data_IF_147139530915
#
_entry.id   IF_147139530915
#
_cell.length_a   1.000
_cell.length_b   1.000
_cell.length_c   1.000
_cell.angle_alpha   90.00
_cell.angle_beta   90.00
_cell.angle_gamma   90.00
#
_symmetry.space_group_name_H-M   'P 1'
#
loop_
_entity.id
_entity.type
_entity.pdbx_description
1 polymer ?
#
# COMPACT_ATOMS: atom_id res chain seq x y z
N UNK A 1 -8.95 22.52 -25.88
CA UNK A 1 -9.78 21.60 -24.52
C UNK A 1 -9.61 22.05 -23.37
N UNK A 2 -10.84 22.33 -22.47
CA UNK A 2 -10.17 22.25 -21.34
C UNK A 2 -8.91 22.61 -20.61
N UNK A 3 -8.20 23.02 -19.73
CA UNK A 3 -6.89 22.86 -18.97
C UNK A 3 -7.39 21.39 -18.07
N UNK A 4 -6.66 20.17 -18.17
CA UNK A 4 -7.53 19.02 -17.44
C UNK A 4 -6.41 19.26 -15.87
N UNK A 5 -6.98 19.19 -14.79
CA UNK A 5 -6.57 20.20 -13.51
C UNK A 5 -7.21 18.48 -12.98
N UNK A 6 -6.24 17.61 -12.08
CA UNK A 6 -6.79 16.40 -11.37
C UNK A 6 -6.73 17.37 -9.76
N UNK A 7 -7.52 16.18 -8.80
CA UNK A 7 -6.81 16.17 -7.53
C UNK A 7 -6.93 14.74 -7.58
N UNK A 8 -5.93 14.31 -6.56
CA UNK A 8 -5.62 12.91 -6.12
C UNK A 8 -6.10 12.95 -4.40
N UNK A 9 -7.04 12.04 -4.10
CA UNK A 9 -7.25 11.90 -2.83
C UNK A 9 -6.66 10.75 -2.27
N UNK A 10 -5.96 9.45 -2.95
CA UNK A 10 -5.19 8.44 -2.64
C UNK A 10 -3.88 8.60 -3.30
N UNK A 11 -2.66 8.12 -2.11
CA UNK A 11 -1.41 7.65 -2.99
C UNK A 11 -1.16 6.85 -4.61
N UNK A 12 -1.80 6.25 -4.26
CA UNK A 12 -2.05 5.02 -5.44
C UNK A 12 -2.33 5.47 -6.68
N UNK A 13 -3.44 6.62 -6.28
CA UNK A 13 -3.88 7.30 -7.62
C UNK A 13 -3.32 8.54 -7.96
N UNK A 14 -2.21 8.77 -7.43
CA UNK A 14 -1.25 10.10 -7.67
C UNK A 14 -0.50 9.45 -8.69
N UNK A 15 0.70 7.95 -8.32
CA UNK A 15 0.98 7.78 -8.46
C UNK A 15 1.14 7.05 -10.17
N UNK A 16 -0.52 6.46 -9.97
CA UNK A 16 -0.74 5.64 -11.57
C UNK A 16 -1.04 7.24 -12.33
N UNK A 17 -2.07 8.31 -12.31
CA UNK A 17 -1.48 9.62 -12.81
C UNK A 17 -0.18 10.36 -13.23
N UNK A 18 0.48 10.42 -12.40
CA UNK A 18 2.22 10.62 -12.70
C UNK A 18 2.45 9.47 -13.69
N UNK A 19 2.62 8.19 -13.67
CA UNK A 19 2.86 7.54 -14.51
C UNK A 19 2.18 7.59 -15.78
N UNK A 20 1.08 7.91 -16.07
CA UNK A 20 0.56 7.98 -17.33
C UNK A 20 0.26 9.22 -17.80
N UNK A 21 1.62 10.25 -17.23
CA UNK A 21 2.60 11.39 -18.03
C UNK A 21 1.38 12.43 -17.48
N UNK A 22 0.72 12.57 -16.25
CA UNK A 22 -0.44 13.81 -15.92
C UNK A 22 0.37 14.54 -15.04
N UNK A 23 1.27 14.32 -14.33
CA UNK A 23 1.97 15.03 -13.22
C UNK A 23 1.89 16.14 -13.21
N UNK A 24 1.93 17.21 -14.10
CA UNK A 24 2.18 18.52 -14.25
C UNK A 24 0.70 18.85 -14.20
N UNK A 25 -0.49 18.21 -14.47
CA UNK A 25 -1.75 18.51 -14.29
C UNK A 25 -2.56 18.03 -12.61
N UNK A 26 -1.78 17.19 -11.97
CA UNK A 26 -2.23 17.28 -10.20
C UNK A 26 -2.13 18.77 -9.96
N UNK A 27 -3.01 19.29 -9.51
CA UNK A 27 -3.73 20.57 -8.99
C UNK A 27 -3.54 20.47 -7.44
N UNK A 28 -4.07 19.43 -6.53
CA UNK A 28 -3.84 18.98 -5.27
C UNK A 28 -4.20 17.19 -4.60
N UNK A 29 -3.46 17.40 -3.89
CA UNK A 29 -3.45 15.71 -3.13
C UNK A 29 -3.82 15.09 -2.29
N UNK A 30 -4.19 13.40 -1.84
CA UNK A 30 -4.21 13.80 0.11
C UNK A 30 -2.66 13.67 0.54
N UNK A 31 -3.12 14.06 1.97
CA UNK A 31 -2.07 14.45 2.72
C UNK A 31 -1.25 13.18 2.99
N UNK A 32 -1.55 12.04 2.80
CA UNK A 32 -0.74 10.75 2.38
C UNK A 32 0.61 10.72 0.96
N UNK A 33 -0.21 11.75 -0.11
CA UNK A 33 1.06 11.65 -1.47
C UNK A 33 2.36 12.32 -1.15
N UNK A 34 3.57 11.77 -1.18
CA UNK A 34 4.88 11.90 -1.23
C UNK A 34 5.18 10.71 -2.45
N UNK A 35 4.56 10.80 -3.54
CA UNK A 35 5.70 10.41 -4.89
C UNK A 35 4.35 10.51 -5.76
N UNK A 36 5.60 10.36 -6.81
CA UNK A 36 6.74 11.18 -7.12
C UNK A 36 7.25 12.01 -6.27
N UNK A 37 8.55 11.89 -6.18
CA UNK A 37 9.27 13.25 -5.62
C UNK A 37 8.71 14.76 -5.77
N UNK A 38 8.69 15.27 -4.60
CA UNK A 38 7.98 17.02 -5.28
C UNK A 38 6.70 16.91 -5.20
N UNK A 39 5.68 16.29 -4.76
CA UNK A 39 3.86 15.95 -4.49
C UNK A 39 3.84 16.27 -3.71
N UNK A 40 4.48 16.61 -2.18
CA UNK A 40 4.07 17.16 -1.02
C UNK A 40 4.10 18.58 -1.37
N UNK A 41 4.93 19.39 -2.41
CA UNK A 41 4.51 20.59 -2.98
C UNK A 41 2.70 21.57 -2.63
N UNK A 42 2.10 20.03 -3.38
CA UNK A 42 0.79 20.39 -4.04
C UNK A 42 -0.19 20.30 -2.65
N UNK A 43 -1.23 20.84 -3.09
CA UNK A 43 -2.52 21.68 -1.52
C UNK A 43 -2.78 20.01 -0.92
N UNK A 44 -2.79 19.74 0.31
CA UNK A 44 -3.59 18.80 0.38
C UNK A 44 -5.00 19.04 0.89
N UNK A 45 -5.42 18.28 0.09
CA UNK A 45 -7.16 18.39 -0.21
C UNK A 45 -7.55 17.35 1.26
N UNK A 46 -7.07 16.94 1.31
CA UNK A 46 -7.54 15.67 3.16
C UNK A 46 -6.70 15.90 4.24
N UNK A 47 -7.05 15.22 5.07
CA UNK A 47 -6.67 15.39 6.43
C UNK A 47 -6.83 14.48 7.03
N UNK A 48 -6.00 13.36 7.98
CA UNK A 48 -6.51 12.31 8.49
C UNK A 48 -6.78 12.62 10.09
N UNK A 49 -8.01 12.16 10.86
CA UNK A 49 -8.91 12.00 11.94
C UNK A 49 -8.07 11.15 13.03
N UNK A 50 -6.97 10.73 12.84
CA UNK A 50 -6.38 9.45 13.66
C UNK A 50 -5.38 10.21 13.53
N UNK A 51 -4.17 10.16 14.91
CA UNK A 51 -3.40 10.63 15.54
C UNK A 51 -1.48 10.12 14.72
N UNK A 52 -1.33 9.98 13.76
CA UNK A 52 -0.68 9.11 13.05
C UNK A 52 0.85 8.92 13.90
N UNK A 53 1.16 9.87 14.43
CA UNK A 53 2.32 9.90 15.59
C UNK A 53 1.91 9.08 16.71
N UNK A 54 0.83 8.24 16.75
CA UNK A 54 0.45 6.96 18.12
C UNK A 54 1.30 5.92 17.53
N UNK A 55 1.01 4.53 18.57
CA UNK A 55 1.47 3.81 18.62
C UNK A 55 0.58 2.52 17.85
N UNK A 56 1.18 1.31 17.24
CA UNK A 56 -0.16 0.83 16.46
C UNK A 56 -1.06 0.22 17.09
N UNK A 57 -1.01 -0.03 18.26
CA UNK A 57 -2.46 -0.17 19.28
C UNK A 57 -3.10 0.72 18.96
N UNK A 58 -2.93 2.10 19.60
CA UNK A 58 -3.73 3.30 19.28
C UNK A 58 -4.16 3.50 18.24
N UNK A 59 -3.48 3.89 17.39
CA UNK A 59 -3.92 3.71 15.96
C UNK A 59 -5.35 3.22 15.80
N UNK A 60 -4.58 1.75 16.27
CA UNK A 60 -6.17 0.55 15.19
C UNK A 60 -7.74 0.90 16.39
N UNK A 61 -6.84 1.12 18.21
CA UNK A 61 -7.88 1.58 19.08
C UNK A 61 -8.61 2.81 17.98
N UNK A 62 -8.17 3.76 17.91
CA UNK A 62 -8.75 5.14 17.15
C UNK A 62 -9.23 4.83 15.60
N UNK A 63 -9.04 4.27 14.86
CA UNK A 63 -9.71 3.25 13.62
C UNK A 63 -11.06 2.59 13.53
N UNK A 64 -10.86 1.87 14.42
CA UNK A 64 -12.13 1.04 14.99
C UNK A 64 -12.77 2.10 15.65
N UNK A 65 -13.07 2.92 16.75
CA UNK A 65 -13.85 3.47 16.77
C UNK A 65 -14.26 4.62 16.01
N UNK A 66 -13.95 5.19 15.11
CA UNK A 66 -14.38 6.19 14.28
C UNK A 66 -15.08 5.26 13.36
N UNK A 67 -14.83 3.92 12.63
CA UNK A 67 -15.42 3.14 11.63
C UNK A 67 -17.00 2.72 12.37
N UNK A 68 -16.72 2.23 14.11
CA UNK A 68 -17.83 1.68 15.05
C UNK A 68 -19.32 3.16 14.84
N UNK A 69 -18.69 3.85 14.78
CA UNK A 69 -19.59 5.30 14.45
C UNK A 69 -19.86 5.65 13.44
N UNK A 70 -19.95 4.94 11.97
CA UNK A 70 -19.94 5.43 11.05
C UNK A 70 -19.35 6.45 10.38
N UNK A 71 -17.86 6.63 10.77
CA UNK A 71 -17.14 7.69 10.54
C UNK A 71 -16.18 7.66 9.72
N UNK A 72 -16.09 8.45 8.67
CA UNK A 72 -14.72 8.27 8.21
C UNK A 72 -13.25 8.27 8.88
N UNK A 73 -12.37 7.56 8.58
CA UNK A 73 -11.20 8.10 9.45
C UNK A 73 -10.26 9.25 8.95
N UNK A 74 -10.46 9.81 7.15
CA UNK A 74 -10.29 10.78 6.64
C UNK A 74 -11.35 12.24 6.48
N UNK A 75 -11.04 13.24 6.18
CA UNK A 75 -11.73 14.60 5.86
C UNK A 75 -11.63 15.18 4.32
N UNK A 76 -12.26 15.55 3.92
CA UNK A 76 -12.05 16.33 2.77
C UNK A 76 -12.09 17.57 2.92
N UNK A 77 -11.27 18.62 2.49
CA UNK A 77 -11.60 20.08 2.41
C UNK A 77 -12.28 20.59 0.74
N UNK A 78 -13.91 20.46 0.97
CA UNK A 78 -14.45 21.25 -0.11
C UNK A 78 -13.94 22.53 -0.35
N UNK A 79 -13.70 23.55 0.49
CA UNK A 79 -13.25 24.72 0.30
C UNK A 79 -12.24 24.75 -0.75
N UNK A 80 -11.25 23.99 -0.59
CA UNK A 80 -9.77 24.06 -1.08
C UNK A 80 -10.04 23.41 -2.49
N UNK A 81 -11.10 22.13 -2.39
CA UNK A 81 -11.67 21.56 -3.56
C UNK A 81 -11.98 22.83 -4.51
N UNK A 82 -13.01 23.71 -3.82
CA UNK A 82 -13.55 24.46 -4.88
C UNK A 82 -12.39 25.56 -5.60
N UNK A 83 -11.90 25.87 -4.80
CA UNK A 83 -10.74 27.08 -5.11
C UNK A 83 -9.41 25.95 -6.35
N UNK A 84 -9.82 24.88 -5.89
CA UNK A 84 -8.54 24.13 -6.99
C UNK A 84 -9.41 24.23 -8.39
N UNK A 85 -10.64 24.08 -8.78
CA UNK A 85 -11.60 24.09 -10.30
C UNK A 85 -11.04 22.83 -10.43
N UNK A 86 -11.19 21.67 -9.90
CA UNK A 86 -10.24 20.35 -10.82
C UNK A 86 -11.60 19.81 -11.88
N UNK A 87 -11.34 19.19 -12.57
CA UNK A 87 -11.63 18.82 -14.17
C UNK A 87 -12.13 16.65 -13.51
N UNK A 88 -11.41 16.42 -12.82
CA UNK A 88 -11.47 15.28 -11.84
C UNK A 88 -11.27 15.09 -10.66
N UNK A 89 -11.09 14.51 -10.40
CA UNK A 89 -11.61 13.63 -8.47
C UNK A 89 -10.87 12.22 -8.59
N UNK A 90 -9.92 11.64 -8.42
CA UNK A 90 -9.49 10.08 -8.35
C UNK A 90 -9.13 9.87 -6.74
N UNK A 91 -10.80 9.13 -6.31
CA UNK A 91 -10.50 8.59 -4.65
C UNK A 91 -10.40 6.85 -4.81
N UNK A 92 -10.66 6.34 -3.89
CA UNK A 92 -10.50 4.98 -3.46
C UNK A 92 -12.12 4.06 -2.69
N UNK A 93 -12.43 3.03 -2.67
CA UNK A 93 -13.67 2.90 -2.13
C UNK A 93 -13.45 1.36 -1.20
N UNK A 94 -12.31 0.94 -1.35
CA UNK A 94 -11.97 -0.42 -1.59
C UNK A 94 -11.72 -0.46 0.28
N UNK A 95 -11.48 0.47 0.57
CA UNK A 95 -11.24 0.63 2.23
C UNK A 95 -11.54 1.72 2.80
N UNK A 96 -12.58 1.74 4.01
CA UNK A 96 -12.92 3.42 4.59
C UNK A 96 -12.19 3.47 5.54
N UNK A 97 -11.01 2.80 5.76
CA UNK A 97 -10.02 3.09 6.80
C UNK A 97 -8.55 3.61 6.10
N UNK A 98 -8.26 3.31 4.77
CA UNK A 98 -7.48 3.90 3.49
C UNK A 98 -7.51 4.86 2.94
N UNK A 99 -8.55 5.47 2.76
CA UNK A 99 -9.13 6.71 1.88
C UNK A 99 -10.09 7.66 2.62
N UNK A 100 -10.29 8.64 1.83
CA UNK A 100 -11.55 9.73 1.80
C UNK A 100 -12.70 8.84 1.06
N UNK A 101 -13.58 8.67 2.23
CA UNK A 101 -15.41 7.35 1.95
C UNK A 101 -15.93 8.45 0.34
N UNK A 102 -16.30 7.62 -0.63
CA UNK A 102 -16.88 7.76 -2.05
C UNK A 102 -17.84 9.14 -1.29
N UNK A 103 -18.96 8.35 -0.33
CA UNK A 103 -20.12 9.48 -0.55
C UNK A 103 -19.53 10.72 0.25
N UNK A 104 -18.74 10.93 1.21
CA UNK A 104 -18.19 12.45 1.77
C UNK A 104 -17.69 12.96 0.39
N UNK A 105 -16.69 12.34 -0.45
CA UNK A 105 -15.86 12.92 -1.22
C UNK A 105 -17.31 13.24 -2.76
N UNK A 106 -18.53 12.69 -2.91
CA UNK A 106 -19.65 13.15 -3.92
C UNK A 106 -20.17 13.95 -2.93
N UNK A 107 -21.04 13.99 -1.94
CA UNK A 107 -21.37 15.01 -1.62
C UNK A 107 -20.71 16.67 -1.56
N UNK A 108 -19.52 16.43 -0.66
CA UNK A 108 -18.41 17.53 -1.38
C UNK A 108 -18.56 18.37 -2.60
N UNK A 109 -18.80 17.38 -3.55
CA UNK A 109 -18.75 17.69 -5.10
C UNK A 109 -20.15 17.92 -5.38
N UNK A 110 -21.20 16.99 -4.85
CA UNK A 110 -22.68 17.84 -5.16
C UNK A 110 -22.65 19.71 -4.50
N UNK A 111 -22.52 19.79 -3.18
CA UNK A 111 -22.79 21.01 -2.68
C UNK A 111 -21.88 21.84 -2.63
N UNK A 112 -20.48 22.01 -3.30
CA UNK A 112 -19.86 23.08 -2.69
C UNK A 112 -19.07 22.91 -4.04
N UNK A 113 -18.78 22.38 -4.74
CA UNK A 113 -17.20 22.37 -5.79
C UNK A 113 -18.43 22.63 -7.18
N UNK A 114 -17.97 24.27 -7.62
CA UNK A 114 -18.53 24.74 -9.13
C UNK A 114 -17.87 23.69 -10.23
N UNK A 115 -16.88 23.37 -10.75
CA UNK A 115 -16.50 23.38 -11.62
C UNK A 115 -17.45 21.25 -12.15
N UNK A 116 -17.82 21.35 -10.91
CA UNK A 116 -18.46 19.55 -11.17
C UNK A 116 -17.33 18.52 -11.87
N UNK A 117 -16.62 18.23 -11.18
CA UNK A 117 -15.39 17.42 -11.77
C UNK A 117 -16.03 16.05 -11.87
N UNK A 118 -15.32 15.24 -12.35
CA UNK A 118 -15.67 13.42 -12.88
C UNK A 118 -14.97 13.13 -11.83
N UNK A 119 -15.57 12.04 -10.63
CA UNK A 119 -15.30 11.65 -9.57
C UNK A 119 -14.86 10.19 -10.40
N UNK A 120 -13.70 9.73 -10.09
CA UNK A 120 -13.49 8.43 -10.58
C UNK A 120 -12.68 7.65 -9.50
N UNK A 121 -13.85 6.30 -8.27
CA UNK A 121 -13.21 5.69 -7.69
C UNK A 121 -12.51 4.38 -8.01
N UNK A 122 -11.53 4.00 -7.29
CA UNK A 122 -10.80 2.82 -7.68
C UNK A 122 -11.13 1.54 -6.38
N UNK A 123 -11.24 0.76 -6.74
CA UNK A 123 -11.74 -0.64 -6.33
C UNK A 123 -10.67 -2.04 -5.82
N UNK A 124 -9.18 -1.75 -5.42
CA UNK A 124 -8.27 -2.63 -5.72
C UNK A 124 -8.44 -3.71 -4.85
N UNK A 125 -8.89 -4.92 -4.90
CA UNK A 125 -8.86 -5.85 -3.96
C UNK A 125 -8.03 -7.09 -4.50
N UNK A 126 -7.46 -7.44 -5.86
CA UNK A 126 -6.47 -8.18 -6.32
C UNK A 126 -5.92 -8.04 -7.12
N UNK A 127 -4.56 -7.87 -7.69
CA UNK A 127 -3.33 -7.69 -8.58
C UNK A 127 -4.42 -7.24 -9.74
N UNK A 128 -5.32 -7.99 -10.81
CA UNK A 128 -6.16 -7.80 -11.81
C UNK A 128 -6.61 -6.48 -11.49
N UNK A 129 -7.27 -5.90 -10.32
CA UNK A 129 -8.37 -5.00 -9.80
C UNK A 129 -7.27 -3.56 -10.02
N UNK A 130 -6.00 -3.79 -9.77
CA UNK A 130 -4.45 -2.98 -10.00
C UNK A 130 -4.34 -2.29 -11.15
N UNK A 131 -4.78 -3.32 -12.23
CA UNK A 131 -4.40 -3.28 -13.91
C UNK A 131 -6.08 -2.35 -13.82
N UNK A 132 -7.08 -3.06 -13.93
CA UNK A 132 -8.33 -2.32 -14.24
C UNK A 132 -8.46 -0.40 -13.75
N UNK A 133 -7.94 -0.54 -12.71
CA UNK A 133 -7.49 0.61 -11.75
C UNK A 133 -7.00 1.87 -12.67
N UNK A 134 -5.83 1.21 -13.04
CA UNK A 134 -4.72 2.12 -14.03
C UNK A 134 -5.83 2.41 -15.19
N UNK A 135 -6.23 1.28 -16.09
CA UNK A 135 -7.12 1.58 -17.33
C UNK A 135 -8.44 2.54 -17.18
N UNK A 136 -9.25 2.42 -15.95
CA UNK A 136 -10.04 3.34 -15.55
C UNK A 136 -9.47 4.70 -15.36
N UNK A 137 -8.94 5.15 -14.66
CA UNK A 137 -7.86 6.13 -14.66
C UNK A 137 -7.98 6.70 -16.01
N UNK A 138 -6.91 5.84 -16.59
CA UNK A 138 -5.94 5.98 -18.01
C UNK A 138 -7.39 6.39 -19.11
N UNK A 139 -8.41 6.14 -19.09
CA UNK A 139 -9.81 6.01 -19.83
C UNK A 139 -10.62 7.55 -19.40
N UNK A 140 -10.83 7.46 -18.24
CA UNK A 140 -10.74 8.38 -17.61
C UNK A 140 -10.33 9.89 -17.98
N UNK A 141 -8.82 10.09 -18.03
CA UNK A 141 -8.14 10.81 -18.43
C UNK A 141 -8.02 11.23 -20.06
N UNK A 142 -9.00 10.23 -21.14
CA UNK A 142 -8.91 10.00 -22.19
C UNK A 142 -7.14 9.72 -23.06
N UNK A 143 -6.84 8.99 -22.81
CA UNK A 143 -5.18 7.97 -22.60
C UNK A 143 -5.50 6.73 -22.81
N UNK A 144 -6.62 6.11 -23.36
CA UNK A 144 -6.44 4.31 -22.79
C UNK A 144 -5.55 3.75 -23.48
N UNK A 145 -4.88 4.09 -24.41
CA UNK A 145 -3.35 3.53 -24.36
C UNK A 145 -2.28 3.69 -23.90
N UNK A 146 -2.55 4.73 -23.14
CA UNK A 146 -0.94 5.09 -22.15
C UNK A 146 -0.92 4.09 -20.85
N UNK A 147 -2.52 3.83 -20.71
CA UNK A 147 -2.99 2.66 -19.42
C UNK A 147 -2.72 1.31 -20.12
N UNK A 148 -2.93 1.25 -21.15
CA UNK A 148 -2.62 -0.42 -21.66
C UNK A 148 -1.12 -0.59 -21.72
N UNK A 149 -0.22 0.16 -21.98
CA UNK A 149 1.28 0.38 -22.32
C UNK A 149 2.23 0.23 -20.96
N UNK A 150 1.62 1.07 -19.71
CA UNK A 150 1.57 0.94 -18.41
C UNK A 150 1.56 -0.49 -17.96
N UNK A 151 0.41 -0.92 -17.86
CA UNK A 151 0.36 -2.50 -17.58
C UNK A 151 1.08 -3.34 -18.55
N UNK A 152 1.36 -3.64 -19.57
CA UNK A 152 2.11 -4.58 -20.70
C UNK A 152 3.30 -4.02 -19.50
N UNK A 153 4.02 -2.58 -19.43
CA UNK A 153 5.18 -2.73 -18.90
C UNK A 153 5.40 -3.23 -17.62
N UNK A 154 4.50 -2.86 -16.86
CA UNK A 154 4.25 -3.87 -15.41
C UNK A 154 4.20 -5.30 -15.22
N UNK A 155 3.12 -5.98 -15.96
CA UNK A 155 3.18 -7.49 -16.27
C UNK A 155 4.29 -7.62 -16.94
N UNK A 156 5.06 -6.89 -17.61
CA UNK A 156 6.18 -7.85 -18.29
C UNK A 156 7.46 -7.77 -17.18
N UNK A 157 7.61 -6.42 -16.03
CA UNK A 157 8.25 -6.87 -14.75
C UNK A 157 8.17 -7.78 -13.81
N UNK A 158 6.88 -7.93 -13.81
CA UNK A 158 6.74 -8.91 -12.76
C UNK A 158 6.95 -10.43 -13.34
N UNK A 159 6.58 -10.79 -14.53
CA UNK A 159 7.17 -11.97 -15.30
C UNK A 159 8.58 -11.75 -15.66
N UNK A 160 10.20 -11.07 -15.32
CA UNK A 160 10.63 -10.87 -15.23
C UNK A 160 11.60 -11.44 -13.41
N UNK A 161 10.24 -11.29 -12.79
CA UNK A 161 10.66 -11.68 -11.34
C UNK A 161 10.17 -13.01 -11.29
N UNK A 162 9.22 -13.28 -11.77
CA UNK A 162 8.91 -14.70 -11.77
C UNK A 162 9.96 -15.57 -12.48
N UNK A 163 10.25 -15.23 -13.47
CA UNK A 163 11.47 -16.28 -14.38
C UNK A 163 12.57 -16.19 -13.63
N UNK A 164 13.04 -15.33 -12.70
CA UNK A 164 14.07 -15.46 -11.55
C UNK A 164 13.83 -16.47 -10.58
N UNK A 165 12.33 -16.16 -10.22
CA UNK A 165 12.33 -17.07 -8.69
C UNK A 165 11.61 -18.77 -9.75
N UNK A 166 11.08 -19.08 -10.51
CA UNK A 166 10.87 -20.04 -10.97
C UNK A 166 12.24 -21.34 -11.28
N UNK A 167 13.64 -20.45 -11.36
CA UNK A 167 14.49 -21.33 -11.46
C UNK A 167 14.95 -22.16 -9.89
N UNK A 168 14.76 -21.33 -8.85
CA UNK A 168 15.24 -21.74 -7.51
C UNK A 168 14.12 -22.58 -7.24
N UNK A 169 15.05 -24.40 -6.38
CA UNK A 169 14.11 -25.11 -6.10
C UNK A 169 13.48 -25.25 -4.45
N UNK A 170 13.39 -23.64 -4.28
CA UNK A 170 13.03 -23.36 -2.55
C UNK A 170 11.65 -22.50 -2.88
N UNK A 171 10.94 -22.52 -2.54
CA UNK A 171 9.47 -22.30 -2.26
C UNK A 171 9.38 -21.75 -0.61
N UNK A 172 9.67 -20.99 -0.21
CA UNK A 172 9.67 -20.46 1.52
C UNK A 172 8.39 -19.98 1.85
N UNK A 173 8.05 -20.17 2.86
CA UNK A 173 6.60 -20.12 3.95
C UNK A 173 6.87 -18.64 4.10
N UNK A 174 6.35 -17.45 4.01
CA UNK A 174 6.59 -16.24 4.94
C UNK A 174 5.09 -15.40 5.06
N UNK A 175 5.25 -15.22 6.49
CA UNK A 175 4.37 -14.25 7.06
C UNK A 175 4.66 -12.87 6.61
N UNK A 176 3.37 -12.14 6.12
CA UNK A 176 3.87 -10.92 5.65
C UNK A 176 2.16 -10.26 6.62
N UNK A 177 3.57 -9.72 7.47
CA UNK A 177 2.26 -8.77 8.67
C UNK A 177 2.37 -7.09 8.25
N UNK A 178 1.07 -7.15 7.81
CA UNK A 178 0.31 -5.81 7.72
C UNK A 178 0.39 -4.78 8.73
N UNK A 179 0.38 -5.05 9.83
CA UNK A 179 -0.13 -4.60 11.29
C UNK A 179 0.96 -5.25 12.38
N UNK A 180 1.45 -4.27 13.13
CA UNK A 180 2.34 -4.89 14.34
C UNK A 180 1.23 -5.37 15.77
N UNK A 181 0.39 -4.63 16.25
CA UNK A 181 -0.25 -4.45 17.47
C UNK A 181 -1.38 -4.04 17.16
N UNK A 182 -2.88 -4.75 17.35
CA UNK A 182 -3.03 -5.91 17.02
C UNK A 182 -2.19 -6.48 15.28
N UNK A 183 -1.62 -7.99 15.58
CA UNK A 183 -1.22 -8.43 14.56
C UNK A 183 -2.37 -8.85 13.54
N UNK A 184 -1.74 -8.34 12.22
CA UNK A 184 -3.12 -8.40 11.25
C UNK A 184 -1.60 -8.47 9.92
N UNK A 185 -2.23 -9.90 8.88
CA UNK A 185 -1.72 -10.43 8.11
C UNK A 185 -2.42 -9.75 6.68
N UNK A 186 -1.56 -9.04 5.92
CA UNK A 186 -1.60 -9.19 4.49
C UNK A 186 -2.11 -9.95 3.56
N UNK A 187 -3.31 -9.44 2.84
CA UNK A 187 -4.12 -9.95 2.20
C UNK A 187 -4.27 -9.11 0.66
N UNK A 188 -5.57 -8.80 0.35
CA UNK A 188 -5.48 -8.20 -1.38
C UNK A 188 -5.17 -9.06 -2.20
N UNK A 189 -4.11 -7.57 -2.80
CA UNK A 189 -2.64 -8.21 -4.05
C UNK A 189 -1.68 -9.00 -3.60
N UNK A 190 -1.39 -9.18 -2.26
CA UNK A 190 0.27 -9.30 -1.42
C UNK A 190 0.25 -10.78 -1.81
N UNK A 191 -0.69 -11.90 -1.05
CA UNK A 191 -0.38 -13.01 -1.78
C UNK A 191 -0.33 -13.58 -3.02
N UNK A 192 -0.60 -12.99 -4.17
CA UNK A 192 -0.14 -13.10 -5.54
C UNK A 192 1.28 -12.75 -5.95
N UNK A 193 1.59 -11.33 -5.20
CA UNK A 193 2.85 -11.17 -5.30
C UNK A 193 3.55 -11.86 -4.48
N UNK A 194 3.90 -12.64 -3.35
CA UNK A 194 4.52 -13.29 -2.73
C UNK A 194 4.49 -14.67 -3.54
N UNK A 195 3.68 -15.23 -4.38
CA UNK A 195 3.30 -16.48 -5.08
C UNK A 195 4.41 -15.74 -6.78
N UNK A 196 4.72 -14.88 -6.82
CA UNK A 196 5.15 -14.13 -8.40
C UNK A 196 6.90 -14.10 -7.39
N UNK A 197 6.91 -13.51 -6.65
CA UNK A 197 7.85 -13.88 -5.40
C UNK A 197 8.65 -15.41 -5.25
N UNK A 198 8.09 -16.05 -5.41
CA UNK A 198 8.45 -17.96 -5.67
C UNK A 198 7.85 -17.92 -4.30
N UNK A 199 7.30 -17.49 -3.42
CA UNK A 199 7.41 -17.68 -1.99
C UNK A 199 5.94 -18.22 -1.57
N UNK A 200 5.21 -18.70 -0.22
CA UNK A 200 4.22 -19.65 -0.33
C UNK A 200 3.59 -18.74 1.31
N UNK A 201 2.81 -17.60 0.85
CA UNK A 201 2.14 -17.29 1.91
C UNK A 201 1.55 -17.77 3.09
N UNK A 202 1.84 -17.81 4.14
CA UNK A 202 1.79 -18.57 5.70
C UNK A 202 0.15 -18.36 5.78
N UNK A 203 -0.41 -17.24 5.76
CA UNK A 203 -2.01 -16.86 6.10
C UNK A 203 -2.38 -15.42 4.74
N UNK A 204 -3.26 -15.98 4.13
CA UNK A 204 -3.69 -15.22 3.94
C UNK A 204 -4.55 -15.32 1.81
N UNK A 205 -5.46 -15.17 1.43
CA UNK A 205 -6.05 -15.40 0.14
C UNK A 205 -5.97 -13.73 -0.69
N UNK A 206 -6.20 -14.02 -2.29
CA UNK A 206 -6.04 -12.77 -2.83
C UNK A 206 -7.68 -12.31 -2.47
N UNK A 207 -8.05 -11.01 -3.10
CA UNK A 207 -8.99 -10.38 -3.08
C UNK A 207 -9.38 -10.70 -1.83
N UNK A 208 -9.16 -10.59 -0.91
CA UNK A 208 -10.42 -10.42 0.66
C UNK A 208 -9.35 -9.16 1.23
N UNK A 209 -9.79 -8.78 2.17
CA UNK A 209 -9.68 -7.95 3.26
C UNK A 209 -8.59 -8.12 4.34
N UNK A 210 -7.39 -7.74 4.88
CA UNK A 210 -6.43 -7.94 6.10
C UNK A 210 -7.47 -8.36 6.95
N UNK A 211 -6.67 -9.74 7.50
CA UNK A 211 -7.30 -10.19 9.03
C UNK A 211 -6.10 -10.14 10.27
N UNK A 212 -6.74 -10.53 11.43
CA UNK A 212 -6.48 -10.37 12.44
C UNK A 212 -6.02 -11.94 12.21
N UNK A 213 -4.61 -11.82 13.22
CA UNK A 213 -3.88 -13.40 13.84
C UNK A 213 -3.43 -13.55 14.87
N UNK A 214 -3.06 -14.49 15.64
CA UNK A 214 -2.77 -14.15 16.82
C UNK A 214 -1.15 -14.82 16.97
N UNK A 215 -0.52 -14.64 17.89
CA UNK A 215 0.74 -15.07 18.38
C UNK A 215 1.27 -16.47 18.29
N UNK A 216 -0.15 -16.91 18.72
CA UNK A 216 -0.23 -18.63 18.76
C UNK A 216 -0.35 -19.07 17.50
N UNK A 217 -1.08 -18.28 16.45
CA UNK A 217 -1.02 -18.67 15.60
C UNK A 217 0.52 -18.80 14.10
N UNK A 218 1.01 -18.15 14.26
CA UNK A 218 2.16 -17.44 14.19
C UNK A 218 3.41 -18.34 14.49
N UNK A 219 3.27 -18.79 15.93
CA UNK A 219 4.28 -19.86 16.73
C UNK A 219 3.78 -21.32 15.58
N UNK A 220 2.15 -22.04 15.70
CA UNK A 220 1.65 -23.07 15.21
C UNK A 220 2.30 -23.01 14.00
N UNK A 221 2.44 -22.13 12.78
CA UNK A 221 2.79 -21.94 11.25
C UNK A 221 4.20 -22.09 11.39
N UNK A 222 5.19 -21.77 11.92
CA UNK A 222 5.89 -21.05 11.75
C UNK A 222 6.93 -20.70 10.57
N UNK A 223 7.10 -19.86 9.98
CA UNK A 223 6.98 -19.14 8.60
C UNK A 223 9.13 -19.42 8.68
N UNK A 224 9.09 -19.58 7.56
CA UNK A 224 10.36 -19.95 6.92
C UNK A 224 11.29 -18.00 6.88
N UNK A 225 10.29 -17.25 6.61
CA UNK A 225 10.58 -15.80 6.58
C UNK A 225 9.06 -14.67 7.27
N UNK A 226 9.85 -13.87 7.98
CA UNK A 226 8.89 -12.62 8.36
C UNK A 226 8.94 -11.42 7.77
N UNK A 227 8.16 -10.75 7.05
CA UNK A 227 8.13 -9.41 6.70
C UNK A 227 7.45 -8.53 7.00
N UNK A 228 7.50 -7.52 8.26
CA UNK A 228 7.28 -6.51 8.49
C UNK A 228 7.00 -5.23 7.51
N UNK A 229 5.12 -4.87 7.20
CA UNK A 229 5.21 -4.04 6.50
C UNK A 229 4.11 -3.11 6.82
N UNK A 230 3.93 -2.59 7.58
CA UNK A 230 2.97 -1.76 8.41
C UNK A 230 2.36 -0.67 7.46
N UNK A 231 0.84 -0.84 7.06
CA UNK A 231 0.49 0.44 6.43
C UNK A 231 1.00 1.69 6.87
N UNK A 232 1.73 2.67 6.01
CA UNK A 232 1.57 4.01 6.30
C UNK A 232 3.33 4.52 7.33
N UNK A 233 3.71 3.10 7.31
CA UNK A 233 5.33 3.05 8.12
C UNK A 233 6.07 2.87 7.66
N UNK A 234 7.19 3.72 7.50
CA UNK A 234 8.56 3.62 7.01
C UNK A 234 9.57 2.43 7.47
N UNK A 235 10.68 2.39 7.31
CA UNK A 235 11.60 1.03 7.73
C UNK A 235 11.88 1.95 9.10
N UNK A 236 12.30 3.02 9.40
CA UNK A 236 12.76 3.56 10.74
C UNK A 236 11.37 3.46 11.99
N UNK A 237 10.21 3.78 11.48
CA UNK A 237 9.05 3.52 12.44
C UNK A 237 8.87 2.26 12.55
N UNK A 238 8.90 1.46 11.49
CA UNK A 238 8.68 -0.30 11.74
C UNK A 238 9.39 -0.55 12.62
N UNK A 239 10.66 -0.28 12.97
CA UNK A 239 11.91 -0.77 13.84
C UNK A 239 11.33 -0.78 15.02
N UNK A 240 10.65 1.08 15.39
CA UNK A 240 10.57 1.49 16.77
C UNK A 240 9.19 0.80 17.30
N UNK A 241 8.46 -0.04 16.49
CA UNK A 241 6.97 0.03 16.86
C UNK A 241 7.20 -2.10 17.22
N UNK A 242 8.66 -2.68 16.86
CA UNK A 242 8.84 -4.16 16.52
C UNK A 242 9.01 -4.71 18.64
N UNK A 243 8.97 -3.51 19.31
CA UNK A 243 9.41 -4.07 20.66
C UNK A 243 7.70 -4.55 21.31
N UNK A 244 6.45 -5.02 20.77
CA UNK A 244 5.17 -5.60 21.55
C UNK A 244 5.84 -7.17 20.56
N UNK A 245 5.82 -7.43 19.22
CA UNK A 245 6.27 -8.51 18.46
C UNK A 245 7.58 -9.21 19.31
N UNK A 246 8.64 -8.22 19.49
CA UNK A 246 9.87 -9.00 19.74
C UNK A 246 10.09 -9.40 21.49
N UNK A 247 9.46 -8.49 22.34
CA UNK A 247 9.04 -8.98 23.53
C UNK A 247 8.43 -10.21 23.77
N UNK A 248 7.78 -10.35 22.96
CA UNK A 248 7.13 -11.84 22.97
C UNK A 248 7.31 -13.13 23.40
N UNK A 249 7.45 -13.76 24.55
CA UNK A 249 8.34 -15.09 24.75
C UNK A 249 8.64 -15.77 23.77
N UNK A 250 7.35 -16.36 22.86
CA UNK A 250 7.98 -17.39 21.80
C UNK A 250 8.49 -16.85 20.69
N UNK A 251 8.72 -15.23 20.62
CA UNK A 251 9.21 -14.83 19.39
C UNK A 251 11.11 -15.38 19.05
N UNK A 252 11.71 -15.31 20.20
CA UNK A 252 12.48 -16.10 19.76
C UNK A 252 12.81 -17.74 19.91
N UNK A 253 11.89 -18.20 19.48
CA UNK A 253 11.50 -19.51 19.30
C UNK A 253 11.06 -20.12 17.64
N UNK A 254 10.63 -18.77 17.28
CA UNK A 254 10.48 -18.32 15.48
C UNK A 254 11.65 -19.19 14.48
N UNK A 255 11.33 -19.64 13.76
CA UNK A 255 12.13 -20.48 12.87
C UNK A 255 13.23 -19.22 12.19
N UNK A 256 12.06 -18.29 11.39
CA UNK A 256 12.67 -17.35 10.69
C UNK A 256 13.39 -16.28 11.86
N UNK A 257 13.17 -16.13 13.52
CA UNK A 257 14.10 -15.33 14.03
C UNK A 257 15.19 -15.67 13.76
N UNK A 258 15.68 -17.35 14.65
CA UNK A 258 16.86 -18.03 14.81
C UNK A 258 17.19 -18.01 13.56
N UNK A 259 16.82 -17.80 12.03
CA UNK A 259 17.75 -18.05 10.94
C UNK A 259 18.22 -16.68 10.82
N UNK A 260 17.87 -15.40 10.98
CA UNK A 260 18.23 -14.38 10.93
C UNK A 260 17.10 -13.75 9.61
N UNK A 261 15.61 -14.59 9.26
CA UNK A 261 15.05 -13.62 8.53
C UNK A 261 13.77 -13.28 8.87
N UNK A 262 14.10 -11.94 9.56
CA UNK A 262 12.77 -11.17 10.11
C UNK A 262 13.21 -10.34 9.11
N UNK A 263 12.68 -9.34 8.31
CA UNK A 263 13.26 -8.37 7.74
C UNK A 263 12.45 -7.37 8.09
N UNK A 264 12.43 -5.73 8.16
CA UNK A 264 11.47 -4.58 8.24
C UNK A 264 11.51 -4.01 6.46
N UNK A 265 10.17 -3.20 6.23
CA UNK A 265 10.04 -3.10 4.97
C UNK A 265 9.72 -1.51 5.25
N UNK A 266 9.33 -0.99 4.00
CA UNK A 266 8.88 0.27 3.67
C UNK A 266 7.24 0.22 3.54
N UNK A 267 6.25 0.29 4.49
CA UNK A 267 5.43 -0.36 4.26
C UNK A 267 4.70 0.95 4.03
N UNK A 268 4.93 2.40 4.05
CA UNK A 268 4.38 3.90 3.11
C UNK A 268 4.74 3.62 2.05
N UNK A 269 5.65 3.45 1.46
CA UNK A 269 6.36 3.37 0.18
C UNK A 269 5.50 2.27 -1.05
N UNK A 270 5.41 0.86 -0.36
CA UNK A 270 5.14 -0.14 -1.02
C UNK A 270 4.31 -0.89 -0.26
N UNK A 271 3.82 -2.39 -0.95
CA UNK A 271 2.91 -3.15 -0.43
C UNK A 271 1.44 -3.05 0.02
N UNK A 272 1.18 -1.74 0.42
CA UNK A 272 -0.07 -0.99 0.78
C UNK A 272 -0.70 0.30 -0.08
N UNK A 273 -0.05 0.31 -1.07
CA UNK A 273 -0.75 1.63 -2.16
C UNK A 273 -0.40 0.52 -3.37
N UNK A 274 -1.84 0.19 -3.75
CA UNK A 274 -2.12 -0.71 -5.49
C UNK A 274 -1.50 0.29 -6.31
N UNK A 275 -0.68 0.30 -6.78
CA UNK A 275 -0.93 1.06 -8.02
C UNK A 275 0.81 0.86 -8.68
N UNK A 276 1.57 1.70 -9.67
CA UNK A 276 2.74 0.86 -10.36
C UNK A 276 3.53 0.05 -9.43
N UNK A 277 4.12 0.83 -8.10
CA UNK A 277 4.92 -0.30 -7.41
C UNK A 277 4.66 -1.34 -6.27
N UNK A 278 4.02 -1.82 -7.31
CA UNK A 278 3.42 -3.17 -6.66
C UNK A 278 4.54 -3.79 -7.35
N UNK A 279 4.97 -3.70 -8.32
CA UNK A 279 6.41 -4.25 -9.08
C UNK A 279 7.10 -4.43 -8.14
N UNK A 280 7.65 -3.17 -7.66
CA UNK A 280 8.79 -3.24 -6.47
C UNK A 280 8.19 -4.25 -5.35
N UNK A 281 7.44 -4.45 -5.01
CA UNK A 281 6.92 -4.99 -4.10
C UNK A 281 7.13 -6.65 -4.00
N UNK A 282 6.84 -6.82 -5.16
CA UNK A 282 7.40 -8.53 -5.82
C UNK A 282 8.63 -8.67 -5.99
N UNK A 283 9.51 -7.58 -6.14
CA UNK A 283 11.00 -7.58 -6.44
C UNK A 283 11.35 -7.49 -4.96
N UNK A 284 10.63 -6.88 -4.00
CA UNK A 284 11.14 -6.80 -2.43
C UNK A 284 10.82 -7.98 -1.99
N UNK A 285 10.08 -8.66 -2.12
CA UNK A 285 9.74 -10.38 -1.57
C UNK A 285 10.37 -11.04 -2.22
N UNK A 286 10.80 -10.83 -3.32
CA UNK A 286 11.93 -12.17 -4.19
C UNK A 286 13.09 -11.88 -3.63
N UNK A 287 13.61 -10.79 -3.03
CA UNK A 287 14.71 -10.56 -2.39
C UNK A 287 14.82 -11.16 -0.77
N UNK A 288 13.71 -10.63 -0.49
CA UNK A 288 13.37 -11.60 1.08
C UNK A 288 13.26 -13.18 1.30
N UNK A 289 12.78 -13.77 0.24
CA UNK A 289 12.35 -14.87 -0.04
C UNK A 289 13.58 -15.98 -0.27
N UNK A 290 14.43 -15.32 -1.20
CA UNK A 290 15.34 -15.63 -1.81
C UNK A 290 17.05 -15.04 -2.08
N UNK A 291 17.76 -14.57 -0.31
CA UNK A 291 19.10 -13.86 -0.35
C UNK A 291 20.09 -14.39 -0.43
N UNK A 292 20.98 -13.92 -1.82
CA UNK A 292 21.90 -13.83 -2.49
C UNK A 292 21.28 -14.71 -3.79
N UNK A 293 20.58 -14.96 -4.05
CA UNK A 293 20.13 -15.41 -4.93
C UNK A 293 19.48 -14.49 -5.96
N UNK A 294 18.45 -13.56 -5.71
CA UNK A 294 17.84 -12.22 -6.55
C UNK A 294 18.43 -11.03 -6.05
N UNK A 295 18.70 -10.36 -6.28
CA UNK A 295 19.05 -9.10 -6.37
C UNK A 295 18.10 -7.80 -7.24
N UNK A 296 17.03 -7.08 -6.76
CA UNK A 296 16.60 -6.20 -7.91
C UNK A 296 17.43 -4.84 -7.20
N UNK A 297 17.84 -4.33 -5.86
CA UNK A 297 18.42 -3.31 -5.62
C UNK A 297 17.88 -2.36 -4.61
N UNK A 298 16.96 -3.14 -3.96
CA UNK A 298 16.03 -2.83 -2.88
C UNK A 298 16.67 -2.58 -1.13
N UNK A 299 17.28 -3.62 -1.29
CA UNK A 299 18.20 -3.42 0.38
C UNK A 299 18.47 -2.30 0.68
N UNK A 300 18.15 -2.18 1.47
CA UNK A 300 18.68 -0.82 2.73
C UNK A 300 17.27 0.59 2.02
N UNK A 301 16.66 0.49 1.31
CA UNK A 301 15.50 1.85 0.70
C UNK A 301 14.45 1.17 1.31
N UNK A 302 14.17 -0.20 0.28
CA UNK A 302 12.63 -1.09 0.52
C UNK A 302 12.41 -1.92 1.84
N UNK A 303 13.57 -2.25 2.44
CA UNK A 303 13.90 -3.17 2.89
C UNK A 303 14.92 -2.99 4.20
N UNK A 304 15.25 -3.93 4.85
CA UNK A 304 16.68 -4.00 5.73
C UNK A 304 15.82 -5.26 7.01
N UNK A 305 17.05 -6.03 7.30
CA UNK A 305 16.87 -7.15 7.81
C UNK A 305 16.92 -6.48 9.45
N UNK A 306 16.16 -7.58 10.18
CA UNK A 306 15.81 -6.80 11.99
C UNK A 306 16.74 -7.97 12.35
N UNK A 307 17.35 -6.85 13.42
CA UNK A 307 17.72 -7.62 14.51
C UNK A 307 17.97 -7.44 15.73
N UNK A 308 17.90 -8.17 17.20
CA UNK A 308 17.72 -7.52 17.95
C UNK A 308 18.82 -6.35 18.44
N UNK A 309 19.74 -7.01 17.85
CA UNK A 309 21.35 -5.75 18.46
C UNK A 309 21.54 -4.38 17.73
N UNK A 310 20.14 -4.14 17.17
CA UNK A 310 20.20 -3.18 16.55
C UNK A 310 19.15 -2.41 17.57
N UNK A 311 18.66 -2.19 18.52
CA UNK A 311 18.14 -1.50 19.28
C UNK A 311 18.79 -0.18 19.86
#
# INVERSE_FOLDING_TARGET
>A
MADTRIVSLIASATEIVAALGFEEQLVGRSHECDFPPGMERLPACSSSKVDAGATSRRIDVQVRSLVAEALSVYQVDPVLLDRLAPTHIITQTQCEVCAVSLTDVEQAVRELVQSRPRVVSLEPMDLGDVWRDIHKVATALGVPERGQRLVDNLTTRLDVVRACTEALASRPTIACVEWIDPLMHAENWVPELVRIAGGTIMIGEPGRHSGYFSMEELVRRDPDVIAIMPCGFDIERSRKEMHPLASHPDWAGLSAVRAGRVYVTDGNQYFNRPGPRVVESAEILAELLHPGAVDFGHRGTGWQPWSDALR
#
